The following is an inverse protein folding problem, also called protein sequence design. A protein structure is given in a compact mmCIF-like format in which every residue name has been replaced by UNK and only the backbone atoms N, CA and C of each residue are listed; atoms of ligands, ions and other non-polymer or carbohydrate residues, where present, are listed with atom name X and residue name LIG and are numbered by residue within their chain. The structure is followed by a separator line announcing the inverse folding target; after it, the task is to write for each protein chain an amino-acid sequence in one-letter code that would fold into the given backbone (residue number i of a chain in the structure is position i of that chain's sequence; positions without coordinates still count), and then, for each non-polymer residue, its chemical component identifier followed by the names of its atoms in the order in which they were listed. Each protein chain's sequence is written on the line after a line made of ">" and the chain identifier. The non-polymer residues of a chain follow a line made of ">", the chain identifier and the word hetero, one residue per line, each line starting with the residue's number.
data_IF_325417298565
#
_entry.id   IF_325417298565
#
_cell.length_a   1.000
_cell.length_b   1.000
_cell.length_c   1.000
_cell.angle_alpha   90.00
_cell.angle_beta   90.00
_cell.angle_gamma   90.00
#
_symmetry.space_group_name_H-M   'P 1'
#
loop_
_entity.id
_entity.type
_entity.pdbx_description
1 polymer ?
#
# COMPACT_ATOMS: atom_id res chain seq x y z
N UNK A 1 47.41 3.24 -16.55
CA UNK A 1 46.53 2.46 -15.78
C UNK A 1 45.90 2.71 -15.08
N UNK A 2 45.20 3.76 -15.01
CA UNK A 2 44.55 4.86 -13.80
C UNK A 2 42.89 5.12 -13.91
N UNK A 3 42.55 4.59 -15.21
CA UNK A 3 40.89 5.32 -15.18
C UNK A 3 40.52 4.05 -15.46
N UNK A 4 40.89 2.86 -15.48
CA UNK A 4 39.91 1.14 -15.36
C UNK A 4 39.12 1.22 -13.88
N UNK A 5 39.98 1.75 -12.83
CA UNK A 5 39.59 1.21 -11.48
C UNK A 5 38.44 2.27 -11.28
N UNK A 6 38.23 3.80 -11.63
CA UNK A 6 36.99 4.34 -11.67
C UNK A 6 35.59 3.93 -12.46
N UNK A 7 36.11 3.41 -13.85
CA UNK A 7 34.78 2.92 -14.32
C UNK A 7 34.19 1.89 -13.38
N UNK A 8 35.09 0.88 -12.99
CA UNK A 8 34.70 -0.56 -12.65
C UNK A 8 33.74 -0.28 -10.71
N UNK A 9 33.94 1.40 -10.21
CA UNK A 9 33.68 1.88 -9.25
C UNK A 9 32.01 2.25 -9.24
N UNK A 10 32.12 3.00 -10.53
CA UNK A 10 30.70 3.67 -11.11
C UNK A 10 29.63 2.93 -11.51
N UNK A 11 30.52 1.56 -12.23
CA UNK A 11 29.40 0.25 -12.33
C UNK A 11 28.75 -0.43 -11.21
N UNK A 12 29.77 -0.11 -10.28
CA UNK A 12 29.15 -1.06 -8.94
C UNK A 12 28.14 -0.59 -8.18
N UNK A 13 28.39 0.76 -8.32
CA UNK A 13 27.92 1.77 -7.75
C UNK A 13 26.13 1.93 -8.50
N UNK A 14 26.44 2.24 -9.16
CA UNK A 14 24.59 1.97 -10.70
C UNK A 14 24.07 0.67 -10.21
N UNK A 15 24.76 -0.52 -10.17
CA UNK A 15 24.00 -1.34 -9.66
C UNK A 15 22.96 -1.48 -8.16
N UNK A 16 23.42 -0.64 -7.21
CA UNK A 16 22.80 -0.67 -6.13
C UNK A 16 22.09 -0.48 -6.00
N UNK A 17 21.41 0.58 -6.88
CA UNK A 17 20.09 1.48 -6.83
C UNK A 17 18.94 1.26 -7.47
N UNK A 18 18.83 -0.22 -8.21
CA UNK A 18 17.26 -0.94 -8.83
C UNK A 18 16.32 -1.18 -7.47
N UNK A 19 15.98 -0.02 -7.06
CA UNK A 19 14.24 0.26 -6.86
C UNK A 19 13.44 -0.20 -8.21
N UNK A 20 13.01 -1.55 -8.12
CA UNK A 20 12.16 -1.91 -9.50
C UNK A 20 11.21 -0.55 -10.17
N UNK A 21 11.18 -0.26 -11.00
CA UNK A 21 10.41 0.77 -11.53
C UNK A 21 8.66 0.90 -11.58
N UNK A 22 8.08 1.53 -10.90
CA UNK A 22 6.58 1.15 -10.75
C UNK A 22 5.83 0.72 -11.86
N UNK A 23 6.23 1.08 -12.55
CA UNK A 23 5.66 0.85 -13.96
C UNK A 23 5.49 -0.95 -14.30
N UNK A 24 6.91 -1.91 -13.22
CA UNK A 24 7.13 -3.14 -13.33
C UNK A 24 6.42 -4.00 -12.29
N UNK A 25 6.15 -2.93 -11.37
CA UNK A 25 4.84 -3.69 -10.43
C UNK A 25 3.35 -3.37 -10.47
N UNK A 26 3.38 -2.44 -11.17
CA UNK A 26 1.66 -1.81 -11.38
C UNK A 26 1.53 -1.73 -13.23
N UNK A 27 0.67 -2.46 -13.45
CA UNK A 27 0.65 -2.46 -15.09
C UNK A 27 -0.61 -1.11 -15.42
N UNK A 28 -0.74 -0.06 -14.78
CA UNK A 28 -1.62 0.80 -14.64
C UNK A 28 -1.06 2.21 -14.55
N UNK A 29 -1.17 2.99 -15.52
CA UNK A 29 -0.62 4.50 -15.39
C UNK A 29 -1.58 5.35 -14.35
N UNK A 30 -2.80 5.10 -14.30
CA UNK A 30 -3.82 5.73 -13.43
C UNK A 30 -3.97 5.20 -12.06
N UNK A 31 -3.25 4.48 -11.61
CA UNK A 31 -3.34 3.65 -10.86
C UNK A 31 -1.74 4.69 -10.11
N UNK A 32 -0.79 4.48 -10.66
CA UNK A 32 0.50 5.32 -10.11
C UNK A 32 0.55 6.78 -10.20
N UNK A 33 -0.65 7.33 -10.98
CA UNK A 33 -0.80 8.99 -11.16
C UNK A 33 -1.59 9.10 -9.43
N UNK A 34 -2.21 8.13 -9.19
CA UNK A 34 -3.12 8.08 -7.83
C UNK A 34 -1.96 7.89 -7.07
N UNK A 35 -1.29 7.11 -6.87
CA UNK A 35 -0.26 7.20 -5.46
C UNK A 35 0.97 7.95 -5.79
N UNK A 36 1.18 8.35 -6.77
CA UNK A 36 2.12 9.57 -6.95
C UNK A 36 1.14 10.64 -6.17
N UNK A 37 0.32 11.39 -6.26
CA UNK A 37 -0.93 12.18 -5.90
C UNK A 37 -0.43 11.99 -4.23
N UNK A 38 -1.08 10.71 -3.88
CA UNK A 38 -1.16 10.48 -2.60
C UNK A 38 0.09 11.09 -1.69
N UNK A 39 1.13 10.53 -2.00
CA UNK A 39 2.45 10.50 -1.65
C UNK A 39 3.08 11.58 -1.95
N UNK A 40 2.74 12.98 -2.44
CA UNK A 40 3.06 14.34 -2.71
C UNK A 40 1.87 14.84 -1.46
N UNK A 41 0.84 14.34 -1.45
CA UNK A 41 -0.21 14.50 -0.46
C UNK A 41 0.55 13.85 0.96
N UNK A 42 0.64 13.15 0.95
CA UNK A 42 1.25 12.51 2.18
C UNK A 42 2.68 13.23 2.78
N UNK A 43 3.47 13.91 1.55
CA UNK A 43 4.96 14.62 2.12
C UNK A 43 4.71 15.97 2.81
N UNK A 44 3.41 16.59 2.52
CA UNK A 44 3.00 17.85 2.52
C UNK A 44 2.42 18.20 4.15
N UNK A 45 1.99 16.68 4.55
CA UNK A 45 1.35 16.21 5.83
C UNK A 45 2.12 16.07 6.78
N UNK A 46 3.98 15.71 6.38
CA UNK A 46 4.58 14.67 6.82
C UNK A 46 4.31 14.08 8.02
N UNK A 47 3.48 12.55 6.99
CA UNK A 47 2.94 11.40 7.73
C UNK A 47 3.84 9.88 7.25
N UNK A 48 3.94 9.35 8.06
CA UNK A 48 4.53 7.53 7.54
C UNK A 48 4.81 7.41 6.38
N UNK A 49 6.01 7.01 5.98
CA UNK A 49 6.17 6.74 4.62
C UNK A 49 5.78 5.23 4.71
N UNK A 50 4.69 4.92 5.12
CA UNK A 50 4.27 3.45 5.00
C UNK A 50 3.06 3.31 4.10
N UNK A 51 2.69 2.59 3.63
CA UNK A 51 1.07 2.82 2.57
C UNK A 51 0.62 1.28 2.59
N UNK A 52 -0.31 0.78 3.14
CA UNK A 52 -1.24 -0.16 3.22
C UNK A 52 -2.24 -0.21 1.88
N UNK A 53 -2.40 -1.33 0.94
CA UNK A 53 -3.01 -1.26 -0.20
C UNK A 53 -3.81 -2.31 -0.13
N UNK A 54 -5.20 -1.99 0.01
CA UNK A 54 -6.62 -2.97 0.05
C UNK A 54 -7.20 -3.09 -1.30
N UNK A 55 -7.67 -4.65 -1.52
CA UNK A 55 -8.97 -4.50 -2.41
C UNK A 55 -10.09 -4.88 -1.77
N UNK A 56 -11.46 -4.58 -2.65
CA UNK A 56 -12.98 -4.39 -2.21
C UNK A 56 -13.65 -4.51 -3.66
N UNK A 57 -13.70 -5.73 -3.52
CA UNK A 57 -15.09 -6.14 -4.55
C UNK A 57 -16.29 -5.72 -4.67
N UNK A 58 -16.79 -5.05 -5.51
CA UNK A 58 -18.10 -4.91 -5.88
C UNK A 58 -18.87 -6.09 -6.56
N UNK A 59 -19.55 -6.89 -6.28
CA UNK A 59 -19.97 -7.78 -7.05
C UNK A 59 -21.16 -7.41 -8.15
N UNK A 60 -21.81 -6.58 -7.68
CA UNK A 60 -23.01 -6.07 -8.42
C UNK A 60 -22.62 -5.11 -9.48
N UNK A 61 -21.11 -4.42 -9.52
CA UNK A 61 -20.70 -3.29 -10.65
C UNK A 61 -19.59 -4.04 -11.18
N UNK A 62 -18.99 -5.06 -10.63
CA UNK A 62 -18.05 -6.11 -11.22
C UNK A 62 -16.97 -4.99 -11.28
N UNK A 63 -16.84 -4.37 -10.43
CA UNK A 63 -15.26 -3.48 -9.47
C UNK A 63 -14.83 -3.41 -8.50
N UNK A 64 -13.72 -3.14 -8.73
CA UNK A 64 -12.73 -3.42 -7.79
C UNK A 64 -12.35 -2.15 -7.08
N UNK A 65 -12.33 -1.93 -5.59
CA UNK A 65 -12.16 -0.34 -5.42
C UNK A 65 -11.16 -0.92 -4.46
N UNK A 66 -9.84 -0.06 -4.58
CA UNK A 66 -8.92 -0.01 -4.15
C UNK A 66 -8.55 0.91 -3.01
N UNK A 67 -8.32 0.91 -2.08
CA UNK A 67 -7.94 1.61 -0.31
C UNK A 67 -6.52 1.97 -0.16
N UNK A 68 -5.97 2.94 -0.08
CA UNK A 68 -4.50 3.36 0.20
C UNK A 68 -4.46 4.17 1.61
N UNK A 69 -3.76 3.29 2.87
CA UNK A 69 -3.79 3.92 3.66
C UNK A 69 -2.50 4.44 4.19
N UNK A 70 -2.12 5.22 4.66
CA UNK A 70 -0.95 5.76 5.01
C UNK A 70 -0.81 5.53 6.67
N UNK A 71 -0.21 4.25 6.68
CA UNK A 71 0.37 3.60 8.69
C UNK A 71 0.92 2.72 8.02
N UNK A 72 1.85 2.04 9.41
CA UNK A 72 2.34 1.14 9.22
C UNK A 72 1.28 -0.19 10.09
N UNK A 73 0.58 -0.84 9.33
CA UNK A 73 -0.32 -2.42 9.97
C UNK A 73 0.17 -2.45 11.25
N UNK A 74 -0.92 -2.64 12.49
CA UNK A 74 0.03 -3.20 13.36
C UNK A 74 -0.89 -4.29 14.15
N UNK A 75 -0.16 -5.46 14.87
CA UNK A 75 -0.53 -6.73 15.23
C UNK A 75 -0.94 -6.56 16.95
N UNK A 76 -1.71 -7.33 17.64
CA UNK A 76 -2.02 -6.52 18.89
C UNK A 76 -1.73 -8.70 19.06
N UNK A 77 -0.96 -8.69 20.65
CA UNK A 77 -0.46 -9.98 20.85
C UNK A 77 -1.76 -10.49 21.62
N UNK A 78 -2.28 -9.57 22.33
CA UNK A 78 -3.27 -9.81 23.05
C UNK A 78 -4.44 -10.66 22.46
N UNK A 79 -4.84 -11.75 23.05
CA UNK A 79 -5.91 -12.62 22.91
C UNK A 79 -7.55 -11.69 22.25
N UNK A 80 -7.00 -10.98 20.93
CA UNK A 80 -7.60 -11.24 19.83
C UNK A 80 -7.64 -11.60 18.79
N UNK A 81 -8.49 -13.06 18.78
CA UNK A 81 -8.15 -14.20 17.62
C UNK A 81 -8.40 -13.47 16.40
N UNK A 82 -9.92 -12.68 16.30
CA UNK A 82 -10.82 -12.39 15.36
C UNK A 82 -9.75 -11.47 14.34
N UNK A 83 -8.98 -10.67 14.67
CA UNK A 83 -8.34 -9.50 13.79
C UNK A 83 -6.92 -9.81 13.70
N UNK A 84 -5.98 -10.60 14.66
CA UNK A 84 -5.12 -11.19 14.06
C UNK A 84 -5.41 -12.58 13.21
N UNK A 85 -6.14 -13.23 13.24
CA UNK A 85 -6.66 -14.17 12.30
C UNK A 85 -6.77 -14.05 11.21
N UNK A 86 -7.35 -12.63 10.60
CA UNK A 86 -7.38 -12.30 9.08
C UNK A 86 -6.16 -11.57 8.70
N UNK A 87 -5.48 -10.91 9.36
CA UNK A 87 -3.93 -10.49 9.04
C UNK A 87 -2.97 -11.86 8.90
N UNK A 88 -3.34 -12.79 9.80
CA UNK A 88 -2.03 -14.08 9.75
C UNK A 88 -2.53 -15.35 8.32
N UNK A 89 -4.24 -14.82 8.37
CA UNK A 89 -4.50 -16.16 7.35
C UNK A 89 -4.36 -15.51 5.89
N UNK A 90 -4.05 -14.07 5.48
CA UNK A 90 -3.81 -13.38 4.27
C UNK A 90 -2.35 -13.10 4.06
N UNK A 91 -2.06 -13.38 2.54
CA UNK A 91 -0.87 -12.84 1.95
C UNK A 91 -0.74 -11.60 1.54
N UNK A 92 0.06 -11.12 1.82
CA UNK A 92 0.77 -9.86 1.35
C UNK A 92 1.93 -9.59 0.25
N UNK A 93 2.07 -8.50 -0.55
CA UNK A 93 3.07 -8.31 -1.19
C UNK A 93 3.93 -7.00 -0.75
N UNK A 94 5.49 -6.73 -1.24
CA UNK A 94 5.63 -5.82 -0.90
C UNK A 94 6.43 -5.12 -1.81
N UNK A 95 6.79 -3.84 -2.14
CA UNK A 95 7.40 -3.04 -2.90
C UNK A 95 7.68 -1.71 -2.24
N UNK A 96 9.07 -0.70 -2.74
CA UNK A 96 9.35 0.41 -2.30
C UNK A 96 9.13 1.10 -3.83
N UNK A 97 8.89 2.61 -3.15
CA UNK A 97 8.62 3.42 -3.98
C UNK A 97 8.54 5.04 -3.50
N UNK A 98 9.37 6.29 -4.02
CA UNK A 98 9.73 7.57 -3.73
C UNK A 98 9.82 7.38 -2.24
N UNK A 99 11.05 6.64 -1.75
CA UNK A 99 11.12 6.52 -0.13
C UNK A 99 9.49 6.08 0.55
N UNK A 100 8.40 5.52 0.27
CA UNK A 100 7.93 5.01 0.43
C UNK A 100 7.52 3.46 0.75
N UNK A 101 7.75 2.55 1.84
CA UNK A 101 6.99 1.31 1.69
C UNK A 101 5.68 1.22 1.75
N UNK A 102 5.36 -0.16 0.54
CA UNK A 102 4.37 -0.34 0.11
C UNK A 102 3.77 -2.16 0.72
N UNK A 103 2.64 -2.19 1.43
CA UNK A 103 2.02 -3.44 1.69
C UNK A 103 0.76 -3.84 0.68
N UNK A 104 0.87 -4.13 0.05
CA UNK A 104 -0.53 -5.01 -1.00
C UNK A 104 -0.97 -5.88 -0.36
N UNK A 105 -2.19 -6.07 -0.03
CA UNK A 105 -3.20 -7.50 0.05
C UNK A 105 -3.47 -8.19 -0.52
N UNK A 106 -3.09 -9.59 -0.62
CA UNK A 106 -3.19 -10.27 -2.01
C UNK A 106 -4.46 -10.43 -3.11
N UNK A 107 -5.75 -10.06 -2.54
CA UNK A 107 -6.54 -9.77 -3.20
C UNK A 107 -6.43 -8.64 -4.62
N UNK A 108 -5.34 -7.98 -4.81
CA UNK A 108 -5.14 -7.53 -5.24
C UNK A 108 -4.02 -8.02 -6.41
N UNK A 109 -3.63 -8.86 -6.45
CA UNK A 109 -2.41 -9.97 -7.18
C UNK A 109 -2.79 -9.41 -8.64
N UNK A 110 -3.92 -9.67 -9.34
CA UNK A 110 -4.18 -9.24 -10.78
C UNK A 110 -4.04 -7.39 -11.08
N UNK A 111 -3.73 -6.93 -10.35
CA UNK A 111 -3.47 -5.29 -10.85
C UNK A 111 -1.84 -5.26 -10.27
N UNK A 112 -1.01 -5.37 -8.80
CA UNK A 112 -0.56 -5.61 -8.18
C UNK A 112 0.95 -6.98 -8.90
N UNK A 113 2.10 -6.68 -9.62
CA UNK A 113 2.55 -7.76 -10.02
C UNK A 113 3.90 -8.06 -9.18
N UNK A 114 3.62 -8.67 -7.71
CA UNK A 114 4.30 -8.94 -6.72
C UNK A 114 4.53 -10.53 -6.83
N UNK A 115 5.52 -10.35 -5.56
CA UNK A 115 5.72 -11.69 -4.60
C UNK A 115 4.69 -11.71 -3.58
N UNK A 116 3.51 -12.38 -3.60
CA UNK A 116 2.72 -12.85 -2.27
C UNK A 116 3.12 -13.67 -1.48
N UNK A 117 3.28 -13.34 -0.40
CA UNK A 117 3.87 -14.38 1.12
C UNK A 117 3.13 -14.08 2.17
N UNK A 118 3.42 -14.99 2.94
CA UNK A 118 2.14 -15.39 4.17
C UNK A 118 3.19 -14.45 5.56
N UNK A 119 2.09 -14.19 6.24
CA UNK A 119 2.39 -13.20 7.16
C UNK A 119 3.94 -13.37 7.85
N UNK A 120 4.19 -14.89 8.71
CA UNK A 120 5.41 -15.31 8.63
C UNK A 120 6.96 -14.81 7.82
N UNK A 121 7.08 -14.85 7.42
CA UNK A 121 7.72 -14.02 6.13
C UNK A 121 7.52 -12.68 5.97
N UNK A 122 6.20 -11.89 6.70
CA UNK A 122 5.96 -10.89 5.87
C UNK A 122 6.25 -9.85 7.47
N UNK A 123 5.74 -10.26 8.52
CA UNK A 123 5.88 -9.63 9.86
C UNK A 123 6.73 -8.96 9.96
N UNK A 124 7.74 -8.45 9.40
CA UNK A 124 8.59 -6.98 9.94
C UNK A 124 8.15 -5.97 9.18
N UNK A 125 7.03 -6.00 8.54
CA UNK A 125 6.44 -4.91 8.16
C UNK A 125 5.38 -4.28 8.90
N UNK A 126 5.07 -5.42 9.85
CA UNK A 126 3.74 -5.10 11.11
C UNK A 126 4.96 -4.36 12.14
N UNK A 127 4.07 -3.76 12.50
CA UNK A 127 4.27 -3.39 14.54
C UNK A 127 3.64 -4.04 15.29
N UNK A 128 4.40 -4.98 16.08
CA UNK A 128 3.87 -5.69 17.10
C UNK A 128 3.24 -4.90 18.28
N UNK A 129 2.51 -4.98 18.89
CA UNK A 129 2.08 -4.19 20.48
C UNK A 129 1.51 -5.56 20.86
N UNK A 130 1.83 -5.66 22.47
CA UNK A 130 1.83 -6.84 23.34
C UNK A 130 0.18 -6.50 23.56
N UNK A 131 -0.27 -5.11 24.25
CA UNK A 131 -1.61 -5.00 24.88
C UNK A 131 -2.55 -4.29 23.69
N UNK A 132 -3.98 -4.50 23.36
CA UNK A 132 -5.38 -3.49 22.75
C UNK A 132 -5.13 -2.22 22.67
N UNK A 133 -5.50 -1.54 21.78
CA UNK A 133 -5.37 -0.13 22.11
C UNK A 133 -6.96 0.75 22.89
N UNK A 134 -6.39 1.43 23.85
CA UNK A 134 -7.57 2.35 24.13
C UNK A 134 -8.69 2.69 22.87
N UNK A 135 -9.39 2.50 23.14
CA UNK A 135 -10.38 3.41 22.38
C UNK A 135 -10.09 4.84 22.14
N UNK A 136 -9.20 5.94 22.56
CA UNK A 136 -8.66 7.10 22.80
C UNK A 136 -7.10 6.64 21.52
N UNK A 137 -6.44 5.75 21.76
CA UNK A 137 -5.58 5.67 21.22
C UNK A 137 -5.98 5.24 19.76
N UNK A 138 -6.97 4.20 19.20
CA UNK A 138 -7.72 4.48 18.16
C UNK A 138 -7.82 4.89 17.51
N UNK A 139 -8.41 6.01 18.23
CA UNK A 139 -9.56 7.47 17.75
C UNK A 139 -8.26 8.80 16.87
N UNK A 140 -6.79 8.13 17.93
CA UNK A 140 -6.04 9.47 17.30
C UNK A 140 -5.26 9.16 16.36
N UNK A 141 -4.80 8.12 15.64
CA UNK A 141 -3.90 8.04 15.05
C UNK A 141 -5.08 8.01 13.20
N UNK A 142 -5.13 9.80 13.47
CA UNK A 142 -5.76 10.23 11.95
C UNK A 142 -5.20 9.61 10.50
N UNK A 143 -6.10 9.15 10.12
CA UNK A 143 -5.80 7.90 8.95
C UNK A 143 -6.24 9.07 7.64
N UNK A 144 -4.53 8.91 6.72
CA UNK A 144 -5.04 9.75 4.86
C UNK A 144 -5.26 8.19 4.38
N UNK A 145 -6.46 8.56 3.82
CA UNK A 145 -7.29 7.56 2.54
C UNK A 145 -6.58 7.97 1.56
N UNK A 146 -6.74 7.23 0.77
CA UNK A 146 -7.42 7.78 -1.24
C UNK A 146 -8.02 6.24 -1.28
N UNK A 147 -9.12 6.45 -1.80
CA UNK A 147 -10.13 5.65 -2.77
C UNK A 147 -9.58 5.63 -4.41
N UNK A 148 -9.66 4.54 -4.79
CA UNK A 148 -10.02 4.40 -6.39
C UNK A 148 -10.70 2.86 -6.80
N UNK A 149 -11.55 3.34 -8.04
CA UNK A 149 -12.62 2.28 -8.55
C UNK A 149 -11.38 1.75 -9.28
N UNK A 150 -11.40 0.58 -9.81
CA UNK A 150 -10.96 -0.35 -10.61
C UNK A 150 -12.27 -1.30 -11.74
N UNK A 151 -11.75 -1.14 -12.93
CA UNK A 151 -13.16 -2.42 -13.35
C UNK A 151 -12.68 -3.74 -14.15
N UNK A 152 -12.75 -4.73 -13.67
CA UNK A 152 -12.38 -5.75 -14.05
C UNK A 152 -12.29 -6.05 -15.74
N UNK A 153 -13.30 -5.83 -16.64
CA UNK A 153 -13.86 -5.47 -17.22
C UNK A 153 -13.16 -4.84 -18.26
N UNK A 154 -12.00 -5.44 -19.05
CA UNK A 154 -10.76 -4.91 -19.94
C UNK A 154 -11.45 -3.69 -20.83
N UNK A 155 -10.61 -2.43 -20.56
CA UNK A 155 -11.15 -1.25 -21.27
C UNK A 155 -12.58 -1.04 -21.65
N UNK A 156 -13.23 -0.62 -20.97
CA UNK A 156 -14.53 0.55 -21.83
C UNK A 156 -14.80 1.25 -20.77
N UNK A 157 -14.10 2.61 -21.05
CA UNK A 157 -15.04 3.98 -20.97
C UNK A 157 -14.71 4.69 -19.56
N UNK A 158 -14.41 5.90 -20.10
CA UNK A 158 -14.03 6.73 -19.04
C UNK A 158 -15.14 6.95 -18.33
N UNK A 159 -14.51 7.50 -17.10
CA UNK A 159 -15.27 8.36 -15.62
C UNK A 159 -14.23 8.71 -15.25
N UNK A 160 -13.88 9.20 -15.17
CA UNK A 160 -13.21 10.41 -13.84
C UNK A 160 -14.01 10.80 -13.07
N UNK A 161 -14.01 10.31 -12.24
CA UNK A 161 -14.73 11.02 -11.11
C UNK A 161 -14.58 10.69 -9.54
N UNK A 162 -13.05 10.62 -9.11
CA UNK A 162 -13.08 10.17 -7.88
C UNK A 162 -13.83 11.41 -6.55
N UNK A 163 -14.42 10.51 -6.47
CA UNK A 163 -15.30 10.98 -5.22
C UNK A 163 -14.83 11.69 -4.24
N UNK A 164 -14.80 12.91 -3.97
CA UNK A 164 -14.59 13.56 -2.33
C UNK A 164 -15.01 12.30 -1.29
N UNK A 165 -14.80 11.82 -0.80
CA UNK A 165 -15.03 11.02 0.47
C UNK A 165 -15.45 11.89 1.50
N UNK A 166 -17.00 12.38 0.91
CA UNK A 166 -18.17 12.31 1.88
C UNK A 166 -17.93 11.70 3.20
N UNK A 167 -17.05 12.25 4.10
CA UNK A 167 -17.82 11.15 5.51
C UNK A 167 -19.21 11.45 6.12
N UNK A 168 -19.55 10.84 6.10
CA UNK A 168 -20.85 10.57 6.94
C UNK A 168 -20.69 11.54 8.11
N UNK A 169 -22.17 12.65 8.11
CA UNK A 169 -21.83 13.49 9.60
C UNK A 169 -22.25 12.68 10.33
N UNK A 170 -21.89 12.12 11.47
CA UNK A 170 -22.45 11.29 12.81
C UNK A 170 -22.44 12.37 13.42
N UNK A 171 -23.29 12.85 13.24
CA UNK A 171 -24.10 13.84 14.25
C UNK A 171 -25.79 13.53 14.95
N UNK A 172 -25.48 12.72 15.63
CA UNK A 172 -27.34 12.62 16.61
C UNK A 172 -27.71 11.37 16.10
#
# INVERSE_FOLDING_TARGET
>A
MKNILVIAVLLILSACNKNPEISEVIGQKKIIAEIDKFIEDSNAKKKVKFIIVSGFENSEKKQLDLLFTNQKPTIINDNSPRVNDEIKSQKYGYFKYKDYEFLVSQKLESIFKLKYEDFDHMKEHFTVKEHSFTKEEAMKKKWRTMYVRYNEAKDSIELSNISELSLPDYSR
#
